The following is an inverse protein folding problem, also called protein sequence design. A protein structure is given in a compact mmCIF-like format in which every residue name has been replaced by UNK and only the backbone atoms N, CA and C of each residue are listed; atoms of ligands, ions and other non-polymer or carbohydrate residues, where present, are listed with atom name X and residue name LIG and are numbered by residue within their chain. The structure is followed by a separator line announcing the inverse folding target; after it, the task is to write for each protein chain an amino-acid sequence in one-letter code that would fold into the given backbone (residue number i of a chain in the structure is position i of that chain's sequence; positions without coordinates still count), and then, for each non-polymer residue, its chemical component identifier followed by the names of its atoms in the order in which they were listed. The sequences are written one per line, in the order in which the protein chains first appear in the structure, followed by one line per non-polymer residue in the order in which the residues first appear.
data_IF_440615711359
#
_entry.id   IF_440615711359
#
_cell.length_a   1.000
_cell.length_b   1.000
_cell.length_c   1.000
_cell.angle_alpha   90.00
_cell.angle_beta   90.00
_cell.angle_gamma   90.00
#
_symmetry.space_group_name_H-M   'P 1'
#
loop_
_entity.id
_entity.type
_entity.pdbx_description
1 polymer ?
#
# COMPACT_ATOMS: atom_id res chain seq x y z
N UNK A 1 15.92 7.69 10.65
CA UNK A 1 14.40 8.22 10.32
C UNK A 1 13.99 7.29 9.14
N UNK A 2 13.18 6.26 9.01
CA UNK A 2 12.31 5.48 8.21
C UNK A 2 12.14 5.94 7.23
N UNK A 3 12.71 5.51 5.75
CA UNK A 3 11.79 5.86 5.07
C UNK A 3 11.52 5.11 4.08
N UNK A 4 10.18 5.45 3.10
CA UNK A 4 9.03 4.89 2.15
C UNK A 4 9.18 5.09 1.17
N UNK A 5 9.64 3.80 0.63
CA UNK A 5 9.36 3.50 -1.02
C UNK A 5 7.75 2.70 -1.49
N UNK A 6 6.87 3.21 -2.59
CA UNK A 6 5.91 2.76 -3.11
C UNK A 6 5.92 2.30 -4.34
N UNK A 7 5.61 1.10 -4.44
CA UNK A 7 5.33 0.75 -6.07
C UNK A 7 3.97 0.64 -6.04
N UNK A 8 3.59 1.38 -7.55
CA UNK A 8 2.09 1.43 -8.01
C UNK A 8 2.32 0.59 -9.42
N UNK A 9 0.86 0.37 -10.05
CA UNK A 9 0.84 0.19 -11.36
C UNK A 9 0.35 -1.04 -11.72
N UNK A 10 -0.18 -1.02 -13.01
CA UNK A 10 -0.83 -2.78 -13.58
C UNK A 10 -0.58 -3.61 -13.40
N UNK A 11 -1.57 -4.63 -12.92
CA UNK A 11 -1.09 -6.11 -12.80
C UNK A 11 0.05 -6.61 -13.55
N UNK A 12 1.02 -7.57 -13.50
CA UNK A 12 1.62 -7.57 -14.46
C UNK A 12 2.94 -6.68 -15.33
N UNK A 13 3.26 -5.72 -14.74
CA UNK A 13 4.07 -4.46 -15.29
C UNK A 13 5.39 -5.08 -14.83
N UNK A 14 5.49 -5.67 -13.97
CA UNK A 14 6.85 -5.76 -12.84
C UNK A 14 6.88 -5.32 -11.58
N UNK A 15 5.85 -4.85 -10.48
CA UNK A 15 5.67 -4.36 -9.63
C UNK A 15 6.99 -4.87 -8.91
N UNK A 16 6.97 -5.84 -8.45
CA UNK A 16 7.51 -7.12 -7.50
C UNK A 16 9.11 -6.92 -7.65
N UNK A 17 9.38 -6.89 -8.79
CA UNK A 17 10.71 -7.06 -9.33
C UNK A 17 11.29 -5.74 -9.45
N UNK A 18 10.71 -4.79 -9.77
CA UNK A 18 11.29 -2.98 -9.33
C UNK A 18 11.19 -2.80 -8.12
N UNK A 19 10.53 -2.77 -6.99
CA UNK A 19 10.52 -3.28 -5.67
C UNK A 19 12.00 -3.57 -5.10
N UNK A 20 11.83 -5.08 -5.42
CA UNK A 20 12.69 -6.11 -4.98
C UNK A 20 14.35 -5.36 -5.40
N UNK A 21 14.43 -5.49 -6.52
CA UNK A 21 15.69 -4.60 -7.38
C UNK A 21 16.00 -3.01 -6.62
N UNK A 22 14.78 -2.07 -6.25
CA UNK A 22 15.13 -1.05 -5.25
C UNK A 22 15.58 -1.30 -4.03
N UNK A 23 14.55 -2.33 -3.42
CA UNK A 23 15.35 -3.05 -2.00
C UNK A 23 17.07 -3.56 -2.08
N UNK A 24 17.09 -4.11 -3.12
CA UNK A 24 19.18 -4.49 -3.77
C UNK A 24 19.96 -3.26 -3.60
N UNK A 25 19.01 -2.23 -4.38
CA UNK A 25 20.28 -1.27 -4.28
C UNK A 25 20.54 -0.08 -3.22
N UNK A 26 19.23 -0.17 -2.63
CA UNK A 26 19.71 0.49 -1.03
C UNK A 26 20.59 -0.46 -0.02
N UNK A 27 20.20 -1.50 -0.08
CA UNK A 27 21.20 -2.37 0.51
C UNK A 27 22.35 -2.04 0.23
N UNK A 28 22.84 -2.43 -0.85
CA UNK A 28 24.34 -2.07 -1.56
C UNK A 28 24.77 -1.31 -1.20
N UNK A 29 23.74 0.38 -1.58
CA UNK A 29 24.49 1.11 -0.67
C UNK A 29 25.41 1.63 0.71
N UNK A 30 24.16 0.99 1.63
CA UNK A 30 24.60 0.21 2.85
C UNK A 30 23.74 0.40 3.83
N UNK A 31 22.51 0.84 3.17
CA UNK A 31 21.13 0.82 3.92
C UNK A 31 20.34 -0.27 4.51
N UNK A 32 20.12 -0.66 5.88
CA UNK A 32 19.40 -1.64 6.04
C UNK A 32 17.86 -1.55 6.03
N UNK A 33 17.56 -2.04 4.95
CA UNK A 33 16.53 -2.23 4.08
C UNK A 33 15.45 -3.47 3.71
N UNK A 34 14.03 -3.14 4.02
CA UNK A 34 13.02 -4.27 4.60
C UNK A 34 12.30 -4.27 3.01
N UNK A 35 12.02 -5.36 2.14
CA UNK A 35 11.14 -4.78 1.18
C UNK A 35 9.64 -5.69 1.58
N UNK A 36 8.61 -5.31 1.40
CA UNK A 36 7.28 -5.71 2.22
C UNK A 36 6.23 -6.18 0.74
N UNK A 37 5.81 -6.70 0.64
CA UNK A 37 4.49 -7.44 -0.51
C UNK A 37 3.56 -7.55 0.54
N UNK A 38 2.67 -6.96 0.07
CA UNK A 38 1.19 -7.18 0.44
C UNK A 38 0.43 -7.70 -0.61
N UNK A 39 0.98 -8.28 -1.91
CA UNK A 39 0.34 -9.02 -3.06
C UNK A 39 -0.70 -10.36 -2.17
N UNK A 40 -1.05 -10.80 -2.39
CA UNK A 40 -1.73 -12.23 -1.90
C UNK A 40 -1.25 -13.16 -2.78
N UNK A 41 -0.45 -13.32 -3.75
CA UNK A 41 0.45 -14.06 -5.18
C UNK A 41 1.82 -14.37 -4.24
N UNK A 42 1.98 -13.81 -3.77
CA UNK A 42 3.23 -14.53 -2.69
C UNK A 42 4.39 -14.47 -3.28
N UNK A 43 4.51 -13.12 -4.12
CA UNK A 43 5.58 -13.09 -5.16
C UNK A 43 6.86 -12.84 -4.52
N UNK A 44 7.70 -11.85 -3.50
CA UNK A 44 8.54 -11.57 -3.12
C UNK A 44 9.24 -13.21 -3.07
N UNK A 45 9.29 -14.15 -2.26
CA UNK A 45 9.85 -15.61 -1.95
C UNK A 45 10.71 -15.91 -3.58
N UNK A 46 9.71 -16.16 -4.31
CA UNK A 46 9.95 -16.46 -5.91
C UNK A 46 11.18 -15.81 -6.59
N UNK A 47 11.05 -14.32 -6.20
CA UNK A 47 11.88 -13.34 -6.51
C UNK A 47 12.95 -13.19 -6.33
N UNK A 48 13.49 -13.48 -4.95
CA UNK A 48 14.83 -13.78 -4.19
C UNK A 48 14.86 -15.70 -4.43
N UNK A 49 14.24 -16.27 -4.54
CA UNK A 49 14.49 -18.00 -4.52
C UNK A 49 14.80 -18.33 -3.52
N UNK A 50 14.00 -17.70 -1.99
CA UNK A 50 13.85 -17.65 -0.83
C UNK A 50 12.65 -18.03 -0.32
N UNK A 51 12.15 -19.13 0.63
CA UNK A 51 10.96 -19.13 1.52
C UNK A 51 11.24 -17.67 2.68
N UNK A 52 9.78 -16.84 2.79
CA UNK A 52 9.92 -15.87 3.66
C UNK A 52 8.82 -15.99 4.48
N UNK A 53 9.21 -15.98 5.55
CA UNK A 53 8.14 -15.95 6.74
C UNK A 53 7.61 -15.13 7.13
N UNK A 54 6.44 -14.92 7.39
CA UNK A 54 5.43 -13.75 8.33
C UNK A 54 6.13 -12.94 8.87
N UNK A 55 7.57 -13.26 9.42
CA UNK A 55 8.25 -12.15 10.09
C UNK A 55 9.56 -11.43 9.20
N UNK A 56 10.53 -10.89 9.26
CA UNK A 56 11.22 -10.41 8.38
C UNK A 56 12.20 -11.04 8.00
N UNK A 57 12.51 -12.11 7.14
CA UNK A 57 13.39 -12.91 6.61
C UNK A 57 14.62 -12.42 5.66
N UNK A 58 15.34 -12.55 6.40
CA UNK A 58 17.07 -12.06 5.49
C UNK A 58 17.09 -12.99 4.62
N UNK A 59 17.36 -12.06 3.68
CA UNK A 59 17.49 -12.29 2.27
C UNK A 59 18.89 -12.17 1.48
N UNK A 60 19.73 -11.00 2.34
CA UNK A 60 20.76 -10.94 2.36
C UNK A 60 21.92 -10.66 3.34
N UNK A 61 22.49 -11.18 3.80
CA UNK A 61 23.20 -10.77 5.64
C UNK A 61 24.52 -9.83 5.19
N UNK A 62 24.86 -9.60 3.97
CA UNK A 62 25.89 -9.16 3.97
C UNK A 62 25.75 -7.58 3.43
N UNK A 63 24.34 -7.36 2.85
CA UNK A 63 23.73 -5.96 2.73
C UNK A 63 22.71 -5.72 3.45
N UNK A 64 22.60 -6.33 4.94
CA UNK A 64 21.86 -6.14 5.43
C UNK A 64 19.91 -6.40 4.60
N UNK A 65 19.37 -6.74 3.99
CA UNK A 65 18.60 -6.92 3.02
C UNK A 65 17.62 -8.05 3.94
N UNK A 66 16.43 -7.71 4.19
CA UNK A 66 15.45 -7.90 4.43
C UNK A 66 14.11 -8.36 4.08
N UNK A 67 13.39 -9.58 3.35
CA UNK A 67 11.57 -9.16 3.32
C UNK A 67 10.82 -10.43 4.02
N UNK A 68 9.45 -9.45 3.74
CA UNK A 68 8.21 -9.48 4.19
C UNK A 68 7.14 -10.00 3.58
N UNK A 69 6.43 -11.10 3.49
CA UNK A 69 5.09 -11.48 2.60
C UNK A 69 4.07 -11.32 3.67
N UNK A 70 3.00 -10.71 3.85
CA UNK A 70 1.54 -9.94 4.42
C UNK A 70 1.11 -10.82 3.63
N UNK A 71 0.01 -11.54 4.02
CA UNK A 71 -1.45 -11.58 3.90
C UNK A 71 -1.93 -10.47 4.49
N UNK A 72 -2.96 -9.37 3.81
CA UNK A 72 -3.53 -8.72 4.38
C UNK A 72 -4.97 -9.21 5.69
N UNK A 73 -5.45 -9.81 5.06
CA UNK A 73 -6.78 -10.46 5.12
C UNK A 73 -6.20 -11.59 6.38
N UNK A 74 -5.45 -12.15 6.52
CA UNK A 74 -5.09 -12.98 8.19
C UNK A 74 -4.50 -12.35 8.72
N UNK A 75 -3.89 -10.85 8.63
CA UNK A 75 -3.61 -9.85 9.26
C UNK A 75 -4.66 -9.01 10.39
N UNK A 76 -5.40 -8.45 9.56
CA UNK A 76 -6.67 -7.69 9.76
C UNK A 76 -7.75 -8.91 10.43
N UNK A 77 -7.91 -9.73 10.11
CA UNK A 77 -8.54 -11.11 10.76
C UNK A 77 -8.45 -10.94 12.16
N UNK A 78 -6.54 -11.61 12.76
CA UNK A 78 -6.17 -11.37 13.85
C UNK A 78 -6.36 -10.33 14.73
N UNK A 79 -6.03 -9.33 13.85
CA UNK A 79 -5.78 -7.92 14.84
C UNK A 79 -7.53 -7.15 15.03
N UNK A 80 -8.48 -7.34 14.13
CA UNK A 80 -9.36 -6.36 14.23
C UNK A 80 -10.86 -6.83 14.05
N UNK A 81 -10.88 -8.30 13.55
CA UNK A 81 -12.21 -8.93 13.88
C UNK A 81 -12.80 -8.98 14.68
N UNK A 82 -12.72 -9.09 16.37
CA UNK A 82 -13.62 -8.10 17.27
C UNK A 82 -13.63 -7.09 17.70
N UNK A 83 -12.75 -5.88 16.99
CA UNK A 83 -13.27 -4.86 17.30
C UNK A 83 -14.24 -4.92 16.45
N UNK A 84 -14.88 -5.14 15.21
CA UNK A 84 -15.30 -4.87 14.03
C UNK A 84 -16.69 -5.77 14.21
N UNK A 85 -16.92 -6.82 15.10
CA UNK A 85 -17.98 -7.83 15.37
C UNK A 85 -18.68 -7.05 16.43
N UNK A 86 -17.54 -6.53 17.02
CA UNK A 86 -18.07 -5.56 18.49
C UNK A 86 -19.17 -4.33 17.87
N UNK A 87 -18.08 -3.56 17.17
CA UNK A 87 -19.05 -2.25 16.58
C UNK A 87 -20.08 -2.69 15.82
N UNK A 88 -20.55 -3.68 15.20
CA UNK A 88 -21.79 -4.26 14.39
C UNK A 88 -22.36 -4.82 15.54
N UNK A 89 -22.28 -5.11 16.52
CA UNK A 89 -23.38 -5.88 17.46
C UNK A 89 -23.87 -4.95 18.35
N UNK A 90 -23.09 -3.45 18.34
CA UNK A 90 -23.35 -1.89 18.94
C UNK A 90 -24.01 -1.46 18.20
N UNK A 91 -24.03 -1.35 16.99
CA UNK A 91 -24.74 -0.31 16.28
C UNK A 91 -26.33 -1.28 16.59
N UNK A 92 -26.40 -2.40 15.80
CA UNK A 92 -27.61 -3.15 16.02
C UNK A 92 -28.26 -2.92 17.03
N UNK A 93 -27.85 -2.90 18.45
CA UNK A 93 -28.66 -2.68 19.68
C UNK A 93 -29.38 -1.10 19.44
N UNK A 94 -28.54 -0.21 18.85
CA UNK A 94 -29.09 0.61 18.76
C UNK A 94 -30.15 1.29 17.44
N UNK A 95 -30.74 0.10 17.08
CA UNK A 95 -31.50 0.11 15.26
C UNK A 95 -30.70 0.87 14.41
N UNK A 96 -29.23 1.20 14.76
CA UNK A 96 -29.09 1.53 13.13
C UNK A 96 -28.68 0.44 12.61
N UNK A 97 -30.04 0.62 11.86
CA UNK A 97 -29.58 -0.74 10.63
C UNK A 97 -28.41 0.01 9.75
N UNK A 98 -27.06 -0.49 10.25
CA UNK A 98 -25.70 -0.35 9.18
C UNK A 98 -26.57 -0.80 7.94
N UNK A 99 -27.32 -0.14 7.36
CA UNK A 99 -27.02 -0.71 5.80
C UNK A 99 -25.91 -1.24 5.04
N UNK A 100 -25.82 -2.65 5.08
CA UNK A 100 -24.84 -3.63 4.48
C UNK A 100 -24.74 -2.62 2.90
N UNK A 101 -25.82 -2.45 2.45
CA UNK A 101 -25.91 -2.33 0.71
C UNK A 101 -25.15 -0.71 0.86
N UNK A 102 -25.54 0.41 1.76
CA UNK A 102 -24.53 1.85 1.63
C UNK A 102 -23.00 1.45 1.97
N UNK A 103 -22.90 0.26 2.91
CA UNK A 103 -21.37 0.18 3.09
C UNK A 103 -20.67 -0.92 1.68
N UNK A 104 -21.59 -1.19 1.05
CA UNK A 104 -21.31 -2.89 0.20
C UNK A 104 -21.22 -2.01 -1.08
N UNK A 105 -21.89 -0.59 -1.58
CA UNK A 105 -21.14 0.29 -2.31
C UNK A 105 -19.65 1.28 -2.44
N UNK A 106 -19.49 0.92 -1.41
CA UNK A 106 -17.92 1.05 -0.89
C UNK A 106 -17.37 -0.63 -1.39
N UNK A 107 -17.51 -0.95 -2.43
CA UNK A 107 -16.89 -2.00 -2.57
C UNK A 107 -15.98 -2.71 -1.95
N UNK A 108 -16.16 -3.21 -0.46
CA UNK A 108 -15.50 -3.94 0.45
C UNK A 108 -15.57 -3.45 2.23
N UNK A 109 -16.55 -2.88 2.41
CA UNK A 109 -16.32 -2.20 3.66
C UNK A 109 -15.97 -0.92 4.07
N UNK A 110 -15.86 -0.67 5.51
CA UNK A 110 -14.84 0.35 6.11
C UNK A 110 -13.49 0.18 6.21
N UNK A 111 -12.87 0.43 5.08
CA UNK A 111 -11.55 0.08 5.15
C UNK A 111 -11.37 -1.32 5.05
N UNK A 112 -10.68 -1.70 3.86
CA UNK A 112 -10.70 -3.26 3.23
C UNK A 112 -9.62 -3.59 4.25
N UNK A 113 -9.54 -4.91 4.41
CA UNK A 113 -8.60 -6.25 5.07
C UNK A 113 -6.95 -5.39 4.52
N UNK A 114 -7.10 -5.26 3.32
CA UNK A 114 -5.69 -4.92 2.75
C UNK A 114 -5.33 -3.21 3.22
N UNK A 115 -6.23 -2.60 2.93
CA UNK A 115 -5.58 -0.96 3.23
C UNK A 115 -5.37 -0.95 4.73
N UNK A 116 -6.26 -1.86 5.48
CA UNK A 116 -5.97 -1.73 7.18
C UNK A 116 -4.40 -2.46 7.36
N UNK A 117 -3.95 -3.46 7.07
CA UNK A 117 -2.72 -4.34 7.29
C UNK A 117 -1.60 -3.75 6.19
N UNK A 118 -2.08 -2.88 5.72
CA UNK A 118 -1.09 -1.90 5.04
C UNK A 118 -0.53 -0.67 5.93
N UNK A 119 -1.60 0.24 7.10
CA UNK A 119 -1.68 1.20 7.58
C UNK A 119 -0.97 0.98 9.20
N UNK A 120 -1.31 -0.54 9.52
CA UNK A 120 -0.54 -1.48 10.68
C UNK A 120 0.70 -1.45 10.02
N UNK A 121 1.34 -1.79 8.83
CA UNK A 121 2.59 -1.97 8.64
C UNK A 121 3.59 -0.66 8.70
N UNK A 122 2.66 0.34 7.89
CA UNK A 122 3.46 1.56 7.98
C UNK A 122 3.77 2.13 9.37
N UNK A 123 2.43 1.98 10.54
CA UNK A 123 2.88 2.60 12.02
C UNK A 123 4.05 1.70 12.58
N UNK A 124 4.09 0.29 12.50
CA UNK A 124 4.75 -0.77 13.31
C UNK A 124 5.88 -0.15 12.51
N UNK A 125 6.33 -0.22 11.49
CA UNK A 125 7.63 -0.15 11.06
C UNK A 125 8.24 1.30 10.88
N UNK A 126 7.50 2.42 11.32
CA UNK A 126 7.67 3.46 11.98
C UNK A 126 8.43 3.93 12.90
N UNK A 127 7.42 3.11 13.92
CA UNK A 127 8.06 3.19 15.32
C UNK A 127 9.02 2.10 15.83
N UNK A 128 9.64 1.58 15.21
CA UNK A 128 10.49 0.61 15.80
C UNK A 128 11.71 1.16 15.25
N UNK A 129 11.99 1.86 14.24
CA UNK A 129 12.72 3.05 13.86
C UNK A 129 13.95 1.93 13.49
N UNK A 130 14.12 0.60 13.16
CA UNK A 130 14.93 -0.18 13.05
C UNK A 130 15.64 -0.29 11.14
N UNK A 131 14.72 0.20 10.56
CA UNK A 131 15.17 0.13 9.06
C UNK A 131 15.52 1.46 8.85
N UNK A 132 16.14 1.73 7.60
CA UNK A 132 16.51 2.57 6.78
C UNK A 132 15.66 2.66 5.62
N UNK A 133 14.74 1.96 5.00
CA UNK A 133 14.24 1.96 4.09
C UNK A 133 13.75 1.09 4.36
N UNK A 134 11.91 1.16 3.94
CA UNK A 134 10.95 0.11 3.64
C UNK A 134 10.40 0.13 2.03
N UNK A 135 10.50 -0.33 1.49
CA UNK A 135 10.14 -0.85 -0.06
C UNK A 135 8.59 -1.22 0.22
N UNK A 136 7.89 -0.60 -0.15
CA UNK A 136 6.45 -2.01 0.07
C UNK A 136 6.28 -2.10 -1.87
N UNK A 137 6.17 -3.07 -2.00
CA UNK A 137 5.01 -3.91 -3.18
C UNK A 137 3.62 -4.05 -3.18
N UNK A 138 2.93 -3.51 -3.46
CA UNK A 138 1.24 -3.24 -3.34
C UNK A 138 1.23 -4.11 -4.36
N UNK A 139 -0.06 -4.78 -3.79
CA UNK A 139 -1.59 -5.10 -4.74
C UNK A 139 -1.44 -4.19 -6.19
N UNK A 140 -2.14 -4.81 -7.18
CA UNK A 140 -2.82 -4.02 -8.19
C UNK A 140 -3.37 -2.96 -8.18
N UNK A 141 -3.26 -1.80 -9.00
CA UNK A 141 -4.34 -0.72 -9.12
C UNK A 141 -4.96 -0.24 -8.20
N UNK A 142 -6.20 -1.47 -8.12
CA UNK A 142 -7.19 -0.81 -7.38
C UNK A 142 -6.98 -0.59 -5.85
N UNK A 143 -5.94 -1.75 -5.22
CA UNK A 143 -5.94 -1.24 -3.97
C UNK A 143 -5.14 0.10 -3.48
N UNK A 144 -3.83 0.38 -4.39
CA UNK A 144 -3.28 1.37 -4.35
C UNK A 144 -4.17 2.24 -4.53
N UNK A 145 -4.94 2.27 -5.42
CA UNK A 145 -6.27 3.61 -5.36
C UNK A 145 -6.62 4.14 -3.83
N UNK A 146 -6.64 2.96 -3.50
CA UNK A 146 -7.72 2.86 -1.65
C UNK A 146 -7.05 2.98 -0.65
N UNK A 147 -5.72 3.38 -1.11
CA UNK A 147 -4.51 3.42 0.09
C UNK A 147 -4.89 5.25 -0.25
N UNK A 148 -4.40 5.84 -1.31
CA UNK A 148 -4.39 6.90 -1.72
C UNK A 148 -6.10 7.63 -1.31
N UNK A 149 -6.80 6.89 -0.95
CA UNK A 149 -7.92 7.85 -0.22
C UNK A 149 -8.72 7.58 1.48
N UNK A 150 -6.98 6.80 2.33
CA UNK A 150 -7.25 6.94 2.95
C UNK A 150 -7.22 8.41 3.87
N UNK A 151 -6.38 9.41 3.78
CA UNK A 151 -6.74 10.87 4.47
C UNK A 151 -8.46 11.05 4.18
N UNK A 152 -8.71 11.30 3.05
CA UNK A 152 -10.22 11.29 2.94
C UNK A 152 -11.75 10.33 3.82
N UNK A 153 -10.98 9.33 3.64
CA UNK A 153 -11.73 8.08 4.03
C UNK A 153 -11.42 8.52 5.89
N UNK A 154 -10.36 8.57 6.99
CA UNK A 154 -10.15 8.97 8.07
C UNK A 154 -11.16 10.16 8.16
N UNK A 155 -11.06 11.70 7.93
CA UNK A 155 -11.74 12.38 8.17
C UNK A 155 -13.47 12.18 7.56
N UNK A 156 -14.14 11.40 7.23
CA UNK A 156 -15.15 11.68 7.03
C UNK A 156 -15.87 9.93 8.04
N UNK A 157 -15.11 9.09 8.30
CA UNK A 157 -15.33 7.92 8.98
C UNK A 157 -15.20 8.56 10.54
N UNK A 158 -14.79 9.13 10.82
CA UNK A 158 -14.25 9.70 12.26
C UNK A 158 -15.50 10.90 12.55
N UNK A 159 -15.17 11.47 11.68
CA UNK A 159 -16.31 12.75 11.76
C UNK A 159 -17.85 11.86 11.92
N UNK A 160 -18.20 10.71 11.42
CA UNK A 160 -19.75 10.27 11.48
C UNK A 160 -19.76 8.98 13.30
N UNK A 161 -18.44 8.78 13.21
CA UNK A 161 -18.32 7.59 14.61
C UNK A 161 -18.16 8.62 15.65
N UNK A 162 -17.53 10.10 15.74
CA UNK A 162 -17.47 10.92 16.88
C UNK A 162 -19.39 11.44 16.75
N UNK A 163 -19.69 11.96 15.80
CA UNK A 163 -21.23 12.52 16.05
C UNK A 163 -22.21 11.21 16.60
N UNK A 164 -21.75 10.22 16.07
CA UNK A 164 -22.50 8.92 17.15
C UNK A 164 -22.57 8.60 18.43
N UNK A 165 -20.75 8.88 18.74
CA UNK A 165 -20.27 8.68 19.68
C UNK A 165 -21.26 9.82 20.99
N UNK A 166 -21.50 11.24 20.54
CA UNK A 166 -21.57 12.17 21.19
C UNK A 166 -23.03 12.15 21.23
N UNK A 167 -23.91 11.98 20.60
CA UNK A 167 -25.35 11.47 20.20
C UNK A 167 -25.79 10.67 21.44
N UNK A 168 -25.04 9.47 21.54
CA UNK A 168 -24.87 8.70 22.13
C UNK A 168 -24.96 8.91 23.71
N UNK A 169 -23.78 9.38 24.34
CA UNK A 169 -23.45 10.55 25.81
C UNK A 169 -24.53 11.04 25.85
N UNK A 170 -24.97 11.78 24.81
CA UNK A 170 -26.36 13.34 25.52
C UNK A 170 -27.49 12.49 25.59
N UNK A 171 -27.55 10.98 24.89
CA UNK A 171 -29.05 10.14 25.24
C UNK A 171 -28.95 9.67 26.44
N UNK A 172 -27.25 9.39 26.97
CA UNK A 172 -27.04 8.60 28.38
C UNK A 172 -27.20 9.49 29.77
N UNK A 173 -26.93 10.42 29.46
CA UNK A 173 -27.38 11.80 30.36
C UNK A 173 -28.58 12.40 30.40
N UNK A 174 -29.41 12.25 29.22
CA UNK A 174 -30.96 12.47 29.68
C UNK A 174 -31.67 11.47 30.32
N UNK A 175 -31.65 9.73 30.10
CA UNK A 175 -31.99 8.39 30.55
C UNK A 175 -31.96 8.49 31.84
N UNK A 176 -30.33 8.63 32.25
CA UNK A 176 -29.69 7.94 34.11
C UNK A 176 -31.54 9.28 34.62
N UNK A 177 -31.36 10.15 34.31
CA UNK A 177 -31.97 11.49 34.92
C UNK A 177 -33.17 11.11 35.32
N UNK A 178 -34.43 10.25 34.27
CA UNK A 178 -35.57 9.97 33.97
C UNK A 178 -35.77 8.70 34.85
N UNK A 179 -34.79 7.75 35.02
CA UNK A 179 -35.41 6.61 35.55
C UNK A 179 -34.24 6.26 36.48
N UNK A 180 -34.47 6.70 37.66
CA UNK A 180 -33.59 6.32 38.92
C UNK A 180 -34.49 4.65 39.27
N UNK A 181 -33.19 4.08 38.49
CA UNK A 181 -33.39 2.09 38.74
C UNK A 181 -31.69 1.33 38.51
N UNK A 182 -31.32 1.14 40.22
CA UNK A 182 -30.80 0.22 40.63
C UNK A 182 -29.72 -0.50 39.57
N UNK A 183 -28.30 -0.53 39.94
CA UNK A 183 -27.04 -0.72 39.37
C UNK A 183 -27.44 -2.28 39.42
N UNK A 184 -27.23 -2.48 37.59
CA UNK A 184 -26.63 -3.99 37.53
C UNK A 184 -24.98 -3.98 36.53
N UNK A 185 -24.21 -3.99 38.02
CA UNK A 185 -22.50 -4.09 37.68
C UNK A 185 -22.71 -5.54 36.89
N UNK A 186 -23.05 -6.02 35.12
CA UNK A 186 -22.46 -6.69 34.79
C UNK A 186 -22.84 -6.70 33.48
N UNK A 187 -22.64 -6.19 32.40
CA UNK A 187 -22.36 -6.28 30.84
C UNK A 187 -21.89 -4.91 30.32
N UNK A 188 -20.60 -4.55 30.83
CA UNK A 188 -20.07 -3.49 29.50
C UNK A 188 -19.08 -3.84 29.51
N UNK A 189 -18.71 -4.76 28.60
CA UNK A 189 -17.76 -5.24 27.67
C UNK A 189 -18.16 -4.77 26.17
N UNK A 190 -17.90 -4.06 25.53
CA UNK A 190 -18.05 -3.85 23.94
C UNK A 190 -17.32 -2.55 23.44
N UNK A 191 -17.74 -1.56 24.07
CA UNK A 191 -16.79 -0.29 23.75
C UNK A 191 -15.60 0.18 24.22
N UNK A 192 -15.65 -0.17 25.46
CA UNK A 192 -14.47 0.66 26.35
C UNK A 192 -13.24 -0.12 26.40
N UNK A 193 -13.57 -1.12 25.12
CA UNK A 193 -12.06 -2.10 24.68
C UNK A 193 -11.60 -1.66 23.41
N UNK A 194 -12.56 -0.74 22.54
CA UNK A 194 -12.53 -0.19 21.29
C UNK A 194 -11.52 1.28 21.61
N UNK A 195 -10.37 1.30 21.44
CA UNK A 195 -9.32 2.34 21.64
C UNK A 195 -9.54 3.70 20.37
N UNK A 196 -10.93 4.24 20.18
CA UNK A 196 -11.00 5.06 19.43
C UNK A 196 -10.06 6.38 18.88
N UNK A 197 -9.47 6.87 20.09
CA UNK A 197 -8.50 7.80 19.95
C UNK A 197 -7.02 7.18 19.37
N UNK A 198 -7.16 6.11 20.11
CA UNK A 198 -5.30 5.67 19.67
C UNK A 198 -5.68 5.04 17.86
N UNK A 199 -6.59 4.57 17.55
CA UNK A 199 -6.60 4.12 16.25
C UNK A 199 -6.90 5.52 15.50
N UNK A 200 -7.57 6.70 15.82
CA UNK A 200 -7.31 7.63 15.51
C UNK A 200 -5.41 8.32 15.04
N UNK A 201 -5.34 8.63 15.63
CA UNK A 201 -3.80 8.75 16.48
C UNK A 201 -3.17 7.82 15.34
N UNK A 202 -2.86 6.58 14.89
CA UNK A 202 -2.58 5.61 14.29
C UNK A 202 -2.63 5.87 12.75
N UNK A 203 -3.87 6.52 12.16
CA UNK A 203 -4.47 6.59 11.31
C UNK A 203 -3.68 7.75 11.04
N UNK A 204 -3.63 8.97 11.76
CA UNK A 204 -3.06 10.35 11.07
C UNK A 204 -1.60 10.64 11.60
N UNK A 205 -1.16 9.78 11.96
CA UNK A 205 0.53 9.57 11.86
C UNK A 205 1.32 8.65 10.40
N UNK A 206 0.18 7.71 9.99
CA UNK A 206 0.50 7.34 8.80
C UNK A 206 -0.05 8.23 7.90
N UNK A 207 -0.99 9.01 7.96
CA UNK A 207 -1.72 10.24 6.75
C UNK A 207 0.04 11.11 6.37
N UNK A 208 0.30 11.02 8.23
CA UNK A 208 1.50 12.55 7.92
C UNK A 208 2.45 11.90 7.07
N UNK A 209 2.83 10.57 7.35
CA UNK A 209 3.83 10.02 7.40
C UNK A 209 3.77 9.78 5.38
N UNK A 210 2.86 9.54 4.46
CA UNK A 210 2.60 9.36 3.57
C UNK A 210 2.53 11.02 2.56
N UNK A 211 2.46 11.45 3.60
CA UNK A 211 2.45 13.27 2.90
C UNK A 211 3.77 13.95 3.18
N UNK A 212 4.54 13.45 3.81
CA UNK A 212 6.18 14.00 3.92
C UNK A 212 6.74 13.84 2.67
N UNK A 213 7.08 14.28 1.59
CA UNK A 213 8.08 14.12 0.62
C UNK A 213 9.12 13.28 0.84
N UNK A 214 9.74 14.03 2.00
CA UNK A 214 11.16 13.65 2.35
C UNK A 214 11.37 12.18 3.03
N UNK A 215 10.03 11.63 3.49
CA UNK A 215 9.97 10.56 4.24
C UNK A 215 9.28 9.40 2.94
N UNK A 216 8.72 9.72 2.32
CA UNK A 216 7.82 8.95 1.33
C UNK A 216 7.84 9.00 -0.09
N UNK A 217 7.76 8.02 -1.17
CA UNK A 217 8.01 8.31 -2.65
C UNK A 217 7.49 7.31 -3.21
N UNK A 218 6.47 7.90 -4.06
CA UNK A 218 6.09 6.87 -4.93
C UNK A 218 6.14 6.78 -6.44
N UNK A 219 6.55 5.19 -6.41
CA UNK A 219 6.95 5.14 -7.98
C UNK A 219 6.01 4.03 -8.82
N UNK A 220 5.65 5.05 -9.61
CA UNK A 220 4.55 3.97 -10.71
C UNK A 220 5.45 3.28 -11.49
N UNK A 221 4.62 2.09 -11.75
CA UNK A 221 5.50 0.81 -12.94
C UNK A 221 4.51 0.81 -14.15
N UNK A 222 4.95 0.65 -15.20
CA UNK A 222 4.31 0.40 -16.47
C UNK A 222 5.05 -0.25 -17.37
N UNK A 223 4.22 -0.70 -18.45
CA UNK A 223 5.15 -1.71 -19.61
C UNK A 223 4.53 -0.27 -20.96
N UNK A 224 5.69 -0.05 -21.80
CA UNK A 224 5.11 0.86 -23.31
C UNK A 224 4.53 0.01 -23.95
N UNK A 225 2.96 0.28 -23.34
CA UNK A 225 1.49 -0.04 -23.98
C UNK A 225 1.04 1.27 -23.57
N UNK A 226 -0.14 1.41 -24.76
CA UNK A 226 -1.01 2.57 -24.26
C UNK A 226 -1.89 2.60 -23.17
N UNK A 227 -2.54 1.26 -22.73
CA UNK A 227 -3.53 1.33 -21.69
C UNK A 227 -2.42 1.20 -20.29
N UNK A 228 -1.18 0.83 -20.31
CA UNK A 228 -0.44 1.11 -19.05
C UNK A 228 -0.27 2.27 -19.31
N UNK A 229 -0.11 3.00 -20.24
CA UNK A 229 0.34 4.53 -20.35
C UNK A 229 -0.39 5.27 -19.88
N UNK A 230 -2.44 4.97 -20.07
CA UNK A 230 -3.17 5.95 -19.61
C UNK A 230 -3.61 5.57 -18.29
N UNK A 231 -3.41 4.21 -17.45
CA UNK A 231 -3.31 4.16 -16.30
C UNK A 231 -2.40 4.92 -15.39
N UNK A 232 -1.45 4.69 -15.80
CA UNK A 232 -0.11 5.31 -14.75
C UNK A 232 -0.38 7.00 -14.54
N UNK A 233 -0.73 7.55 -16.41
CA UNK A 233 -1.40 8.99 -16.01
C UNK A 233 -2.53 9.20 -14.89
N UNK A 234 -3.25 7.90 -14.87
CA UNK A 234 -4.55 8.24 -13.82
C UNK A 234 -3.85 8.04 -12.26
N UNK A 235 -3.23 7.48 -12.71
CA UNK A 235 -2.60 6.90 -11.33
C UNK A 235 -1.91 8.43 -10.59
N UNK A 236 -0.88 9.07 -11.14
CA UNK A 236 0.03 10.15 -10.79
C UNK A 236 -0.77 11.09 -10.87
N UNK A 237 -2.05 11.54 -11.92
CA UNK A 237 -3.40 12.54 -10.82
C UNK A 237 -3.65 12.28 -9.79
N UNK A 238 -3.80 10.81 -9.21
CA UNK A 238 -4.41 10.91 -8.30
C UNK A 238 -3.37 10.79 -6.99
N UNK A 239 -2.51 10.83 -7.31
CA UNK A 239 -1.23 11.19 -5.89
C UNK A 239 -1.10 12.49 -5.84
N UNK A 240 -0.82 13.33 -7.30
CA UNK A 240 -0.78 14.89 -7.19
C UNK A 240 -2.32 15.28 -6.42
N UNK A 241 -3.63 14.58 -6.68
CA UNK A 241 -4.87 15.02 -5.78
C UNK A 241 -4.59 15.12 -4.22
N UNK A 242 -3.94 13.66 -3.96
CA UNK A 242 -3.89 13.45 -2.73
C UNK A 242 -2.39 13.97 -1.88
N UNK A 243 -1.34 15.16 -2.84
CA UNK A 243 -0.44 15.39 -2.55
C UNK A 243 0.51 14.66 -2.05
N UNK A 244 0.70 13.42 -2.47
CA UNK A 244 1.46 12.54 -2.66
C UNK A 244 2.92 12.52 -2.99
N UNK A 245 3.90 12.30 -3.16
CA UNK A 245 4.77 12.85 -3.60
C UNK A 245 5.32 11.64 -4.86
N UNK A 246 5.74 11.36 -5.71
CA UNK A 246 6.49 11.29 -6.68
C UNK A 246 7.50 11.21 -7.19
N UNK A 247 8.08 10.00 -7.03
CA UNK A 247 9.71 9.73 -7.50
C UNK A 247 9.90 9.66 -8.69
N UNK A 248 9.05 9.14 -9.09
CA UNK A 248 9.43 8.76 -10.90
C UNK A 248 8.61 7.51 -11.33
N UNK A 249 8.70 7.43 -12.71
CA UNK A 249 7.90 6.37 -13.61
C UNK A 249 8.82 5.40 -13.77
N UNK A 250 8.93 4.24 -13.70
CA UNK A 250 9.63 3.21 -14.07
C UNK A 250 8.92 2.50 -15.50
N UNK A 251 9.57 2.67 -16.67
CA UNK A 251 8.77 1.44 -17.94
C UNK A 251 9.52 0.93 -18.35
N UNK A 252 9.33 -0.76 -17.52
CA UNK A 252 9.70 -1.93 -17.57
C UNK A 252 9.41 -2.55 -18.91
N UNK A 253 10.33 -3.39 -19.39
CA UNK A 253 9.99 -4.65 -20.35
C UNK A 253 10.37 -4.22 -21.78
N UNK A 254 11.32 -3.12 -21.64
CA UNK A 254 11.61 -2.19 -22.76
C UNK A 254 12.47 -2.89 -23.73
N UNK A 255 11.83 -3.03 -25.17
CA UNK A 255 12.99 -3.52 -26.11
C UNK A 255 14.08 -2.92 -26.45
N UNK A 256 15.49 -3.29 -26.32
CA UNK A 256 16.58 -2.67 -26.52
C UNK A 256 17.11 -2.87 -27.74
N UNK A 257 17.43 -4.26 -27.61
CA UNK A 257 18.68 -5.07 -28.73
C UNK A 257 17.09 -6.32 -29.54
N UNK A 258 16.72 -5.44 -30.85
CA UNK A 258 15.93 -6.09 -31.84
C UNK A 258 17.30 -6.59 -32.74
N UNK A 259 16.34 -8.25 -33.20
CA UNK A 259 16.31 -8.64 -34.82
C UNK A 259 15.97 -7.76 -35.82
N UNK A 260 16.57 -6.51 -36.28
CA UNK A 260 16.40 -6.04 -37.87
C UNK A 260 15.03 -6.53 -39.01
N UNK A 261 15.96 -7.86 -38.50
CA UNK A 261 15.19 -9.17 -40.19
C UNK A 261 13.89 -9.40 -39.54
N UNK A 262 13.52 -9.55 -38.50
CA UNK A 262 12.07 -10.14 -37.60
C UNK A 262 11.14 -8.31 -37.40
N UNK A 263 10.56 -8.79 -38.36
CA UNK A 263 9.11 -7.85 -38.91
C UNK A 263 8.56 -7.42 -37.40
N UNK A 264 8.42 -8.93 -36.51
CA UNK A 264 7.67 -8.67 -35.56
C UNK A 264 8.17 -7.97 -34.59
N UNK A 265 9.59 -7.96 -34.01
CA UNK A 265 10.27 -7.40 -33.57
C UNK A 265 10.49 -5.82 -33.49
N UNK A 266 10.97 -5.54 -34.90
CA UNK A 266 10.78 -4.05 -35.35
C UNK A 266 9.83 -2.97 -35.15
N UNK A 267 8.47 -3.86 -35.66
CA UNK A 267 6.92 -3.28 -35.72
C UNK A 267 6.87 -3.06 -34.00
N UNK A 268 7.33 -4.04 -33.15
CA UNK A 268 7.35 -3.86 -31.29
C UNK A 268 7.39 -2.91 -30.87
N UNK A 269 9.17 -2.80 -31.54
CA UNK A 269 9.95 -1.64 -31.22
C UNK A 269 9.09 -0.63 -31.15
N UNK A 270 9.21 -0.18 -32.69
CA UNK A 270 8.58 1.04 -33.32
C UNK A 270 7.29 0.98 -32.47
N UNK A 271 6.59 0.69 -31.98
CA UNK A 271 5.07 0.66 -31.12
C UNK A 271 5.83 1.54 -29.29
N UNK A 272 6.59 0.00 -29.24
CA UNK A 272 6.97 0.89 -27.92
C UNK A 272 7.42 1.90 -27.39
N UNK A 273 8.72 2.93 -28.86
CA UNK A 273 9.23 3.97 -28.63
C UNK A 273 8.47 5.10 -28.77
N UNK A 274 7.45 4.76 -29.84
CA UNK A 274 5.75 5.63 -29.87
C UNK A 274 5.53 5.88 -28.70
N UNK A 275 5.55 5.16 -27.86
CA UNK A 275 4.56 4.59 -26.40
C UNK A 275 5.45 5.64 -25.48
N UNK A 276 6.76 5.44 -25.23
CA UNK A 276 8.02 6.01 -24.76
C UNK A 276 8.01 7.55 -24.55
N UNK A 277 7.92 7.79 -26.23
CA UNK A 277 8.52 9.42 -26.33
C UNK A 277 6.90 9.77 -25.79
N UNK A 278 5.80 9.31 -25.50
CA UNK A 278 4.59 10.47 -25.61
C UNK A 278 4.43 9.73 -24.00
N UNK A 279 5.19 9.02 -23.31
CA UNK A 279 4.77 9.31 -21.79
C UNK A 279 6.03 10.47 -21.40
N UNK A 280 7.03 10.54 -22.36
CA UNK A 280 7.97 11.75 -21.85
C UNK A 280 7.82 13.40 -22.29
N UNK A 281 6.75 12.87 -23.32
CA UNK A 281 6.30 14.20 -23.30
C UNK A 281 4.80 14.69 -22.79
N UNK A 282 4.29 13.72 -22.21
CA UNK A 282 2.91 13.71 -21.23
C UNK A 282 2.97 13.53 -19.58
N UNK A 283 4.54 12.94 -19.05
CA UNK A 283 4.44 13.15 -17.98
C UNK A 283 5.95 14.29 -17.49
N UNK A 284 5.84 15.26 -16.19
CA UNK A 284 6.70 16.03 -15.98
C UNK A 284 7.54 14.98 -14.71
N UNK A 285 7.44 13.84 -14.69
CA UNK A 285 8.26 13.60 -13.85
C UNK A 285 9.15 12.42 -14.08
N UNK A 286 10.95 12.21 -13.63
CA UNK A 286 11.36 11.34 -14.06
C UNK A 286 11.22 9.66 -14.71
N UNK A 287 11.46 9.16 -15.68
CA UNK A 287 11.14 8.02 -16.41
C UNK A 287 11.99 7.34 -16.65
N UNK A 288 12.32 6.39 -15.83
CA UNK A 288 13.75 5.00 -15.96
C UNK A 288 13.09 3.99 -16.58
N UNK A 289 13.80 3.73 -17.87
CA UNK A 289 14.08 2.89 -18.55
C UNK A 289 14.72 1.58 -18.22
N UNK A 290 13.84 -0.06 -18.09
CA UNK A 290 14.46 -1.05 -17.81
C UNK A 290 14.13 -2.18 -19.03
N UNK A 291 15.42 -2.67 -19.69
CA UNK A 291 15.45 -3.54 -20.57
C UNK A 291 14.45 -4.79 -20.18
N UNK A 292 13.66 -5.41 -21.18
CA UNK A 292 13.39 -6.67 -21.32
C UNK A 292 14.22 -7.49 -21.20
N UNK A 293 14.36 -8.61 -20.21
CA UNK A 293 15.01 -9.62 -19.94
C UNK A 293 14.35 -11.05 -21.03
N UNK A 294 15.66 -12.16 -20.94
CA UNK A 294 15.33 -13.04 -21.84
C UNK A 294 14.62 -13.95 -20.88
N UNK A 295 14.23 -13.60 -19.71
CA UNK A 295 13.97 -14.72 -18.74
C UNK A 295 13.72 -13.60 -17.32
N UNK A 296 12.88 -14.33 -16.84
CA UNK A 296 12.25 -13.65 -15.37
C UNK A 296 13.36 -13.53 -14.57
N UNK A 297 13.49 -12.36 -14.40
CA UNK A 297 14.45 -11.95 -12.93
C UNK A 297 14.09 -12.20 -12.32
N UNK A 298 14.78 -13.14 -11.29
CA UNK A 298 15.16 -14.00 -9.97
C UNK A 298 16.70 -14.00 -9.36
N UNK A 299 16.74 -13.84 -8.33
CA UNK A 299 17.90 -13.86 -7.40
C UNK A 299 18.81 -13.61 -8.24
N UNK A 300 20.32 -13.87 -8.39
CA UNK A 300 21.53 -13.15 -9.10
C UNK A 300 20.84 -11.95 -10.18
N UNK A 301 19.90 -12.28 -11.13
CA UNK A 301 19.65 -11.18 -12.07
C UNK A 301 19.00 -10.23 -11.70
N UNK A 302 18.25 -9.78 -10.53
CA UNK A 302 18.14 -9.16 -9.88
C UNK A 302 18.71 -7.84 -10.09
N UNK A 303 20.22 -8.45 -9.36
CA UNK A 303 21.49 -7.09 -9.35
C UNK A 303 21.73 -6.47 -10.37
N UNK A 304 21.21 -6.91 -11.68
CA UNK A 304 21.48 -5.97 -13.19
C UNK A 304 20.28 -5.02 -13.32
N UNK A 305 19.32 -5.18 -12.25
CA UNK A 305 18.20 -4.30 -12.28
C UNK A 305 18.34 -2.85 -11.76
N UNK A 306 18.53 -3.85 -10.23
CA UNK A 306 19.43 -2.93 -9.27
C UNK A 306 20.07 -2.00 -9.71
N UNK A 307 21.39 -1.95 -10.29
CA UNK A 307 22.12 -1.15 -11.11
C UNK A 307 21.34 0.20 -11.56
N UNK A 308 20.87 -0.12 -12.05
CA UNK A 308 19.89 1.03 -12.99
C UNK A 308 18.87 1.93 -12.49
N UNK A 309 18.21 1.39 -11.14
CA UNK A 309 17.51 1.77 -9.99
C UNK A 309 18.35 2.63 -9.45
N UNK A 310 18.52 3.79 -9.30
CA UNK A 310 19.01 4.79 -7.82
C UNK A 310 17.45 5.50 -7.57
N UNK A 311 17.52 5.47 -6.72
CA UNK A 311 16.49 6.20 -5.75
C UNK A 311 17.04 6.64 -4.97
N UNK A 312 17.76 8.25 -5.41
CA UNK A 312 18.16 9.12 -4.50
C UNK A 312 17.37 10.37 -3.91
#
# INVERSE_FOLDING_TARGET
MTKFILFGGKGGVGKTTCASATAISLAKDGHKTLVISTDPAHSIGDVFEKEINPDPTCVSEENELFALEVDPNHRFTEKYAGTAEALMNEAGKFGVDVNTDEFSDFDGGIIGSDEAAVIDLFAEYDENGDWDYIVFDTAPTGHTLRMLKLPEVLDSTFGTVLNVKSQIDGVKDTVTGLFGGKNDKNKEQGLDDVNIDETRNKLKKVSDILLEPDKTQFFAVMEPEKLSLDETKRLLNQLEKYNISSGGVIVNKVLTDIDESCNLCSSRYEQQQGIINSADEEIDIPLLQISLKDSTPTGNKLHKIAEKISVS
#
